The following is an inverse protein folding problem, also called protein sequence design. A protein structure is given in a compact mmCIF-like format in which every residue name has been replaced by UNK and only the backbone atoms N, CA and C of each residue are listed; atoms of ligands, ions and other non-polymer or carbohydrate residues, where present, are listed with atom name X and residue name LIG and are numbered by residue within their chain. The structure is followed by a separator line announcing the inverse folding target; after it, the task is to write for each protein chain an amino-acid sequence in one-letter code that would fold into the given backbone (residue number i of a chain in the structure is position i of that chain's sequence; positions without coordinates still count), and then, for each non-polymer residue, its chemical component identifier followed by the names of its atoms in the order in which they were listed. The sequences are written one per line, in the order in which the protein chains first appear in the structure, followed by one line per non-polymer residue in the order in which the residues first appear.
data_IF_647871200436
#
_entry.id   IF_647871200436
#
_cell.length_a   1.000
_cell.length_b   1.000
_cell.length_c   1.000
_cell.angle_alpha   90.00
_cell.angle_beta   90.00
_cell.angle_gamma   90.00
#
_symmetry.space_group_name_H-M   'P 1'
#
loop_
_entity.id
_entity.type
_entity.pdbx_description
1 polymer ?
#
# COMPACT_ATOMS: atom_id res chain seq x y z
N UNK A 1 -14.09 -10.00 -21.11
CA UNK A 1 -13.19 -8.94 -20.27
C UNK A 1 -13.08 -9.82 -18.96
N UNK A 2 -12.07 -10.05 -18.14
CA UNK A 2 -12.25 -10.62 -17.06
C UNK A 2 -11.73 -9.28 -16.44
N UNK A 3 -12.71 -9.49 -15.39
CA UNK A 3 -12.52 -8.62 -14.52
C UNK A 3 -12.36 -9.33 -13.11
N UNK A 4 -10.52 -8.94 -12.52
CA UNK A 4 -10.02 -9.34 -11.51
C UNK A 4 -10.95 -8.99 -10.49
N UNK A 5 -11.87 -9.55 -9.80
CA UNK A 5 -12.54 -8.70 -8.78
C UNK A 5 -11.75 -8.79 -7.55
N UNK A 6 -11.94 -7.83 -6.70
CA UNK A 6 -11.08 -7.55 -5.82
C UNK A 6 -11.54 -7.79 -4.77
N UNK A 7 -10.97 -9.15 -3.88
CA UNK A 7 -12.04 -9.53 -3.03
C UNK A 7 -11.14 -9.06 -1.21
N UNK A 8 -11.63 -9.18 0.04
CA UNK A 8 -10.58 -9.14 0.87
C UNK A 8 -9.35 -10.27 1.29
N UNK A 9 -10.01 -11.37 0.37
CA UNK A 9 -9.02 -12.71 1.02
C UNK A 9 -7.81 -12.56 -0.14
N UNK A 10 -7.74 -11.63 -1.11
CA UNK A 10 -6.61 -11.15 -1.88
C UNK A 10 -5.36 -10.55 -1.21
N UNK A 11 -5.54 -9.78 0.26
CA UNK A 11 -4.67 -8.85 0.69
C UNK A 11 -4.35 -9.55 2.04
N UNK A 12 -2.85 -9.81 2.27
CA UNK A 12 -2.10 -10.00 3.69
C UNK A 12 -1.79 -9.42 4.36
N UNK A 13 -1.96 -8.06 4.43
CA UNK A 13 -1.55 -7.54 5.78
C UNK A 13 -2.68 -6.51 5.59
N UNK A 14 -3.48 -6.01 7.25
CA UNK A 14 -4.32 -5.31 7.52
C UNK A 14 -4.18 -4.29 8.52
N UNK A 15 -4.51 -2.76 7.81
CA UNK A 15 -4.64 -1.81 8.99
C UNK A 15 -5.90 -1.15 9.37
N UNK A 16 -6.64 -1.09 10.03
CA UNK A 16 -7.90 -0.23 10.39
C UNK A 16 -7.38 1.38 10.30
N UNK A 17 -8.16 2.02 9.29
CA UNK A 17 -7.50 3.93 9.51
C UNK A 17 -9.15 4.44 9.71
N UNK A 18 -9.79 4.80 10.96
CA UNK A 18 -11.11 5.95 10.96
C UNK A 18 -10.38 7.23 10.03
N UNK A 19 -11.85 7.78 9.33
CA UNK A 19 -11.62 8.93 8.62
C UNK A 19 -11.56 9.60 10.30
N UNK A 20 -11.52 11.49 9.43
CA UNK A 20 -11.19 12.76 10.15
C UNK A 20 -12.00 13.22 9.84
N UNK A 21 -12.52 14.01 10.50
CA UNK A 21 -13.58 15.20 9.58
C UNK A 21 -13.05 16.22 8.92
N UNK A 22 -11.43 16.80 9.04
CA UNK A 22 -10.82 17.38 8.25
C UNK A 22 -10.28 16.41 6.73
N UNK A 23 -11.01 15.21 6.49
CA UNK A 23 -10.80 14.40 5.00
C UNK A 23 -11.50 14.70 4.49
N UNK A 24 -12.67 15.51 4.91
CA UNK A 24 -13.56 15.67 3.82
C UNK A 24 -13.49 16.58 2.76
N UNK A 25 -13.83 16.35 1.83
CA UNK A 25 -13.91 17.58 0.43
C UNK A 25 -15.86 18.64 0.54
N UNK A 26 -15.58 19.95 0.02
CA UNK A 26 -16.75 20.85 0.31
C UNK A 26 -17.89 19.73 -0.11
N UNK A 27 -17.77 18.39 -0.71
CA UNK A 27 -19.00 17.52 -0.83
C UNK A 27 -19.41 16.65 -0.10
N UNK A 28 -18.88 16.44 1.27
CA UNK A 28 -19.32 15.69 2.15
C UNK A 28 -18.50 14.29 1.85
N UNK A 29 -17.60 14.14 1.19
CA UNK A 29 -16.56 12.79 0.98
C UNK A 29 -15.63 13.08 1.30
N UNK A 30 -14.93 11.89 1.39
CA UNK A 30 -13.69 12.51 1.90
C UNK A 30 -12.70 12.50 0.42
N UNK A 31 -11.92 13.01 0.62
CA UNK A 31 -11.06 13.79 -0.18
C UNK A 31 -10.41 12.98 -1.47
N UNK A 32 -10.25 12.75 -2.56
CA UNK A 32 -8.89 11.65 -3.10
C UNK A 32 -7.80 11.88 -2.69
N UNK A 33 -7.37 12.93 -2.20
CA UNK A 33 -5.69 13.17 -1.95
C UNK A 33 -5.43 12.46 -0.30
N UNK A 34 -6.82 11.83 0.39
CA UNK A 34 -6.79 11.50 1.48
C UNK A 34 -6.32 9.66 1.47
N UNK A 35 -6.87 9.18 0.22
CA UNK A 35 -7.08 7.61 -0.20
C UNK A 35 -5.35 7.84 -0.37
N UNK A 36 -4.36 8.37 -0.99
CA UNK A 36 -3.43 8.28 -1.09
C UNK A 36 -2.43 8.55 0.41
N UNK A 37 -3.29 9.01 0.96
CA UNK A 37 -2.52 9.38 2.58
C UNK A 37 -2.78 7.67 3.08
N UNK A 38 -3.80 6.98 2.88
CA UNK A 38 -4.25 5.96 3.78
C UNK A 38 -3.38 4.91 2.72
N UNK A 39 -3.30 4.61 1.63
CA UNK A 39 -1.96 4.03 0.80
C UNK A 39 -0.87 3.93 1.32
N UNK A 40 -0.04 5.23 1.52
CA UNK A 40 0.94 5.43 1.98
C UNK A 40 1.20 4.77 3.91
N UNK A 41 0.37 5.19 4.44
CA UNK A 41 0.00 4.88 5.68
C UNK A 41 -0.17 3.22 5.71
N UNK A 42 -0.87 2.45 5.16
CA UNK A 42 -0.90 0.97 5.54
C UNK A 42 0.68 0.29 4.80
N UNK A 43 1.17 1.16 4.33
CA UNK A 43 2.69 0.62 3.04
C UNK A 43 3.25 1.07 4.48
N UNK A 44 3.88 1.91 5.20
CA UNK A 44 4.86 2.48 6.15
C UNK A 44 4.85 1.87 7.24
N UNK A 45 3.21 1.46 7.30
CA UNK A 45 3.12 0.38 8.49
C UNK A 45 3.32 -0.62 8.83
N UNK A 46 3.43 -1.59 7.48
CA UNK A 46 4.02 -2.60 6.79
C UNK A 46 5.21 -2.78 6.79
N UNK A 47 6.18 -1.70 6.39
CA UNK A 47 7.71 -1.53 5.90
C UNK A 47 8.48 -1.57 7.51
N UNK A 48 7.87 -0.88 8.79
CA UNK A 48 7.95 -0.80 9.70
C UNK A 48 7.84 -1.94 10.50
N UNK A 49 7.04 -2.61 10.46
CA UNK A 49 6.34 -3.83 11.10
C UNK A 49 7.78 -5.11 10.77
N UNK A 50 7.88 -5.11 9.38
CA UNK A 50 8.39 -5.83 8.60
C UNK A 50 10.15 -5.56 8.56
N UNK A 51 10.80 -4.67 9.63
CA UNK A 51 11.54 -4.09 9.68
C UNK A 51 12.54 -3.68 8.55
N UNK A 52 11.83 -3.37 7.06
CA UNK A 52 12.59 -2.73 6.32
C UNK A 52 12.97 -1.21 6.13
N UNK A 53 12.02 -0.68 6.73
CA UNK A 53 12.95 0.60 7.21
C UNK A 53 13.59 0.86 8.65
N UNK A 54 14.29 2.05 9.00
CA UNK A 54 15.50 2.17 9.75
C UNK A 54 16.22 1.35 10.29
N UNK A 55 16.87 0.11 9.10
CA UNK A 55 17.32 -1.07 8.85
C UNK A 55 18.90 0.07 9.19
N UNK A 56 20.25 -0.50 9.87
CA UNK A 56 21.46 0.03 10.30
C UNK A 56 22.31 -0.55 9.12
N UNK A 57 21.64 -1.84 8.33
CA UNK A 57 22.73 -2.57 7.74
C UNK A 57 22.48 -2.44 6.03
N UNK A 58 21.34 -1.69 5.79
CA UNK A 58 21.10 -0.75 4.39
C UNK A 58 20.89 0.22 4.32
N UNK A 59 22.02 0.93 3.41
CA UNK A 59 21.70 2.80 3.08
C UNK A 59 20.88 3.25 1.84
N UNK A 60 19.72 2.14 2.21
CA UNK A 60 18.33 2.26 0.71
C UNK A 60 17.35 3.44 1.46
N UNK A 61 17.26 3.77 0.35
CA UNK A 61 15.77 4.65 0.92
C UNK A 61 15.07 4.25 -0.50
N UNK A 62 13.40 4.02 -0.28
CA UNK A 62 12.41 3.90 -1.48
C UNK A 62 11.91 4.98 -2.00
N UNK A 63 12.27 4.89 -3.23
CA UNK A 63 11.26 6.33 -4.16
C UNK A 63 10.01 5.75 -4.44
N UNK A 64 8.64 6.92 -4.64
CA UNK A 64 7.67 6.21 -4.98
C UNK A 64 7.97 6.88 -6.78
N UNK A 65 8.38 5.89 -7.80
CA UNK A 65 8.45 6.18 -9.18
C UNK A 65 7.15 6.12 -9.87
N UNK A 66 5.49 5.30 -9.35
CA UNK A 66 4.71 5.57 -9.37
C UNK A 66 3.43 5.05 -8.49
N UNK A 67 2.14 5.66 -9.03
CA UNK A 67 0.78 5.64 -7.99
C UNK A 67 0.10 5.14 -8.96
N UNK A 68 -0.53 4.89 -8.74
CA UNK A 68 -2.31 4.72 -9.01
C UNK A 68 -3.77 4.36 -7.75
N UNK A 69 -4.70 5.20 -7.92
CA UNK A 69 -5.93 5.09 -7.26
C UNK A 69 -6.95 5.21 -8.41
N UNK A 70 -7.59 3.85 -7.84
CA UNK A 70 -9.25 3.51 -8.61
C UNK A 70 -10.14 4.25 -7.31
N UNK A 71 -11.04 4.85 -7.72
CA UNK A 71 -11.97 5.10 -6.64
C UNK A 71 -13.38 4.64 -7.20
N UNK A 72 -13.95 3.74 -6.18
CA UNK A 72 -14.95 2.48 -6.95
C UNK A 72 -16.26 3.22 -6.03
N UNK A 73 -15.89 3.74 -4.77
CA UNK A 73 -17.26 4.05 -3.87
C UNK A 73 -16.79 5.15 -2.94
N UNK A 74 -18.01 6.22 -2.78
CA UNK A 74 -17.48 7.10 -1.61
C UNK A 74 -17.19 6.78 -0.14
N UNK A 75 -16.37 7.24 0.28
CA UNK A 75 -16.13 7.45 2.31
C UNK A 75 -16.75 8.86 2.60
N UNK A 76 -17.21 8.65 3.45
CA UNK A 76 -18.19 9.94 4.33
C UNK A 76 -17.78 9.35 5.66
N UNK A 77 -16.93 10.87 6.69
CA UNK A 77 -16.91 10.66 7.88
C UNK A 77 -18.09 10.07 8.70
N UNK A 78 -18.02 9.20 9.86
CA UNK A 78 -17.05 9.16 10.51
C UNK A 78 -16.42 7.67 10.00
N UNK A 79 -16.82 6.97 8.70
CA UNK A 79 -16.66 5.70 8.21
C UNK A 79 -15.26 5.09 8.60
N UNK A 80 -14.47 4.20 8.79
CA UNK A 80 -13.10 3.88 8.90
C UNK A 80 -13.34 3.15 7.50
N UNK A 81 -11.86 2.69 7.51
CA UNK A 81 -11.37 1.79 6.14
C UNK A 81 -10.64 1.11 6.57
N UNK A 82 -10.64 -0.62 6.13
CA UNK A 82 -9.73 -1.00 6.26
C UNK A 82 -8.98 -1.48 5.15
N UNK A 83 -7.42 -1.09 5.52
CA UNK A 83 -6.66 -0.92 4.20
C UNK A 83 -5.91 -2.36 4.33
N UNK A 84 -5.80 -3.03 3.10
CA UNK A 84 -5.19 -4.54 2.98
C UNK A 84 -4.14 -4.19 1.35
N UNK A 85 -3.28 -4.46 2.01
CA UNK A 85 -2.16 -4.78 1.06
C UNK A 85 -1.54 -6.11 0.94
N UNK A 86 -0.69 -6.54 -0.44
CA UNK A 86 -0.59 -6.98 -0.68
C UNK A 86 1.11 -6.69 -1.56
N UNK A 87 1.90 -7.82 -1.93
CA UNK A 87 2.91 -7.63 -3.04
C UNK A 87 2.59 -8.10 -3.64
N UNK A 88 2.95 -7.05 -5.33
CA UNK A 88 2.31 -7.14 -6.33
C UNK A 88 3.64 -7.97 -7.43
N UNK A 89 5.07 -7.55 -7.22
CA UNK A 89 6.03 -7.95 -7.36
C UNK A 89 7.65 -7.64 -6.86
N UNK A 90 7.88 -8.44 -6.49
CA UNK A 90 9.47 -8.08 -5.70
C UNK A 90 10.60 -7.99 -7.16
N UNK A 91 11.19 -6.91 -7.30
CA UNK A 91 11.90 -6.83 -8.86
C UNK A 91 13.49 -7.32 -8.09
N UNK A 92 14.50 -6.36 -8.64
CA UNK A 92 15.41 -6.40 -8.27
C UNK A 92 15.75 -5.29 -7.52
N UNK A 93 15.73 -4.27 -7.37
CA UNK A 93 15.71 -3.00 -6.75
C UNK A 93 14.32 -2.49 -6.86
N UNK A 94 12.96 -3.17 -6.73
CA UNK A 94 11.82 -2.59 -6.99
C UNK A 94 10.77 -3.57 -6.32
N UNK A 95 9.89 -2.57 -5.58
CA UNK A 95 8.66 -3.11 -4.98
C UNK A 95 7.43 -3.06 -5.71
N UNK A 96 6.21 -3.63 -5.90
CA UNK A 96 5.31 -2.87 -6.59
C UNK A 96 4.43 -3.31 -5.05
N UNK A 97 3.66 -2.52 -4.45
CA UNK A 97 2.48 -2.90 -3.64
C UNK A 97 1.60 -2.12 -4.06
N UNK A 98 0.67 -3.10 -3.79
CA UNK A 98 -0.42 -3.60 -4.31
C UNK A 98 -2.01 -2.96 -3.21
N UNK A 99 -2.63 -2.22 -2.91
CA UNK A 99 -3.58 -1.31 -1.69
C UNK A 99 -4.90 -1.48 -2.17
N UNK A 100 -5.85 -2.55 -1.78
CA UNK A 100 -7.00 -2.27 -1.20
C UNK A 100 -7.98 -1.92 -0.56
N UNK A 101 -8.55 -0.62 -0.44
CA UNK A 101 -9.37 -0.02 0.72
C UNK A 101 -10.97 -0.65 0.94
N UNK A 102 -11.21 -1.41 1.84
CA UNK A 102 -12.41 -1.82 2.03
C UNK A 102 -13.66 -0.83 3.26
N UNK A 103 -14.22 -0.15 3.04
CA UNK A 103 -15.17 0.61 4.18
C UNK A 103 -15.49 -0.73 5.26
N UNK A 104 -15.35 -0.15 6.29
CA UNK A 104 -15.45 -1.31 7.57
C UNK A 104 -16.73 -2.55 7.39
N UNK A 105 -16.25 -3.35 7.03
CA UNK A 105 -17.84 -4.24 7.07
C UNK A 105 -18.19 -4.37 5.74
N UNK A 106 -17.64 -3.94 4.90
CA UNK A 106 -18.09 -4.50 3.32
C UNK A 106 -17.19 -5.26 2.93
N UNK A 107 -17.44 -5.97 1.41
CA UNK A 107 -17.16 -6.87 1.04
C UNK A 107 -16.23 -6.55 -0.46
N UNK A 108 -16.02 -5.19 -1.04
CA UNK A 108 -16.11 -4.91 -2.12
C UNK A 108 -14.92 -3.27 -1.17
N UNK A 109 -14.12 -3.31 -2.18
CA UNK A 109 -13.04 -2.39 -2.20
C UNK A 109 -14.01 -1.20 -2.28
N UNK A 110 -13.65 0.34 -1.92
CA UNK A 110 -13.99 1.09 -2.32
C UNK A 110 -12.97 2.26 -2.63
N UNK A 111 -11.91 1.97 -3.08
CA UNK A 111 -10.64 2.08 -3.78
C UNK A 111 -9.79 0.98 -3.92
N UNK A 112 -9.08 1.09 -4.93
CA UNK A 112 -7.88 -0.25 -5.18
C UNK A 112 -6.65 0.90 -6.23
N UNK A 113 -5.46 0.53 -5.90
CA UNK A 113 -4.62 0.80 -6.47
C UNK A 113 -2.86 0.53 -5.96
N UNK A 114 -1.83 1.43 -6.53
CA UNK A 114 -0.66 0.20 -6.29
C UNK A 114 0.29 1.79 -5.78
N UNK A 115 1.84 1.56 -5.52
CA UNK A 115 2.91 2.39 -5.31
C UNK A 115 3.46 1.20 -5.91
N UNK A 116 4.87 1.65 -7.05
CA UNK A 116 5.85 1.25 -6.71
C UNK A 116 7.09 2.17 -6.45
N UNK A 117 8.03 1.39 -5.67
CA UNK A 117 9.46 2.06 -4.78
C UNK A 117 10.27 1.38 -5.92
N UNK A 118 11.55 2.43 -5.65
CA UNK A 118 12.51 1.64 -6.15
C UNK A 118 13.61 2.29 -5.34
N UNK A 119 14.61 1.36 -4.31
CA UNK A 119 15.26 1.41 -4.02
C UNK A 119 16.78 2.09 -4.25
N UNK A 120 17.03 2.63 -3.66
CA UNK A 120 18.32 3.58 -4.33
C UNK A 120 19.12 3.97 -2.85
N UNK A 121 20.83 3.70 -3.27
CA UNK A 121 21.82 4.36 -2.15
C UNK A 121 21.37 5.61 -1.58
N UNK A 122 21.01 5.81 -0.20
CA UNK A 122 20.69 7.28 0.08
C UNK A 122 21.97 8.14 -0.56
N UNK A 123 22.70 7.82 -0.53
CA UNK A 123 24.14 9.12 -0.63
C UNK A 123 23.82 9.35 -2.21
N UNK A 124 24.08 8.27 -3.31
CA UNK A 124 24.39 8.33 -4.54
C UNK A 124 23.51 8.42 -5.36
N UNK A 125 22.16 8.09 -4.84
CA UNK A 125 20.78 7.71 -5.52
C UNK A 125 20.79 7.31 -6.92
N UNK A 126 21.56 6.26 -6.31
CA UNK A 126 21.79 5.25 -7.88
C UNK A 126 20.90 4.00 -7.11
N UNK A 127 19.97 3.29 -7.95
CA UNK A 127 19.49 1.79 -7.76
C UNK A 127 20.33 0.92 -6.89
N UNK A 128 19.75 0.34 -6.06
CA UNK A 128 20.61 -0.79 -5.15
C UNK A 128 19.67 -1.91 -5.39
N UNK A 129 20.24 -3.62 -5.27
CA UNK A 129 19.61 -4.47 -5.04
C UNK A 129 18.91 -4.34 -3.77
N UNK A 130 17.64 -5.00 -3.82
CA UNK A 130 17.00 -5.38 -2.63
C UNK A 130 18.30 -6.75 -1.52
N UNK A 131 18.13 -6.14 -0.56
CA UNK A 131 18.79 -7.33 0.19
C UNK A 131 18.54 -8.69 1.09
N UNK A 132 18.60 -9.82 0.99
CA UNK A 132 17.84 -10.53 1.48
C UNK A 132 17.17 -10.64 2.34
N UNK A 133 17.43 -9.85 3.51
CA UNK A 133 16.59 -9.76 4.71
C UNK A 133 15.26 -8.98 4.31
N UNK A 134 15.50 -8.39 3.56
CA UNK A 134 14.00 -7.27 2.91
C UNK A 134 12.98 -8.32 2.09
N UNK A 135 13.95 -8.98 1.49
CA UNK A 135 13.03 -10.32 0.50
C UNK A 135 12.28 -10.87 1.00
N UNK A 136 13.01 -11.42 2.09
CA UNK A 136 12.30 -12.17 3.05
C UNK A 136 11.00 -11.54 3.90
N UNK A 137 11.33 -10.59 4.26
CA UNK A 137 10.44 -9.60 5.03
C UNK A 137 9.29 -9.53 4.02
N UNK A 138 9.08 -9.73 2.55
CA UNK A 138 7.69 -9.81 1.80
C UNK A 138 7.18 -11.16 1.54
N UNK A 139 7.70 -12.00 2.23
CA UNK A 139 7.30 -13.65 2.34
C UNK A 139 5.84 -13.45 2.98
N UNK A 140 4.94 -14.11 2.66
CA UNK A 140 3.24 -14.35 3.21
C UNK A 140 2.72 -12.96 2.33
N UNK A 141 3.21 -12.50 1.75
CA UNK A 141 2.55 -10.94 1.25
C UNK A 141 1.89 -11.32 -0.23
N UNK A 142 2.47 -11.84 -1.16
CA UNK A 142 2.30 -12.09 -2.74
C UNK A 142 1.01 -13.28 -2.52
N UNK A 143 0.52 -13.25 -3.41
CA UNK A 143 -0.92 -13.90 -4.36
C UNK A 143 0.49 -15.44 -4.97
N UNK A 144 -0.52 -16.57 -4.27
CA UNK A 144 0.15 -17.76 -4.98
C UNK A 144 -0.62 -17.87 -6.45
N UNK A 145 0.40 -17.87 -7.48
CA UNK A 145 -0.05 -18.57 -8.28
C UNK A 145 -0.15 -20.04 -8.23
N UNK A 146 -1.61 -20.09 -8.49
CA UNK A 146 -1.89 -21.54 -8.71
C UNK A 146 -1.25 -22.61 -10.00
#
# INVERSE_FOLDING_TARGET
MSTNIETRDRYFYWLNIPSRWQDGDPYGHVNNVVYYSWFDTVLTHMLIERQVLRRTDWNAIGLCIESQCNFHAPVTFPESVDAGLRIGRVGNSSLRYEIGLFKSGDEAPCATGHFIHVFVDATTRRPVPLIVPVRKSMSGLMLTTA
#
